data_IF_406079195341
#
_entry.id   IF_406079195341
#
_cell.length_a   1.000
_cell.length_b   1.000
_cell.length_c   1.000
_cell.angle_alpha   90.00
_cell.angle_beta   90.00
_cell.angle_gamma   90.00
#
_symmetry.space_group_name_H-M   'P 1'
#
loop_
_entity.id
_entity.type
_entity.pdbx_description
1 polymer ?
#
# COMPACT_ATOMS: atom_id res chain seq x y z
N UNK A 1 28.28 13.09 -21.61
CA UNK A 1 27.68 13.00 -20.50
C UNK A 1 27.49 11.48 -20.68
N UNK A 2 28.38 10.47 -19.42
CA UNK A 2 28.97 9.78 -19.20
C UNK A 2 28.09 8.50 -18.41
N UNK A 3 27.38 7.97 -19.31
CA UNK A 3 26.52 6.37 -18.21
C UNK A 3 27.04 6.22 -16.81
N UNK A 4 26.73 6.45 -15.97
CA UNK A 4 27.14 6.14 -14.76
C UNK A 4 26.15 4.54 -14.02
N UNK A 5 26.42 4.41 -14.73
CA UNK A 5 26.54 2.60 -14.50
C UNK A 5 27.48 1.69 -13.96
N UNK A 6 27.75 2.65 -13.09
CA UNK A 6 28.84 1.71 -12.37
C UNK A 6 28.43 0.58 -11.51
N UNK A 7 28.65 -0.82 -11.70
CA UNK A 7 28.61 -1.85 -10.76
C UNK A 7 28.38 -2.03 -9.58
N UNK A 8 27.05 -1.91 -9.18
CA UNK A 8 26.45 -2.07 -7.52
C UNK A 8 26.29 -3.12 -7.24
N UNK A 9 27.20 -4.09 -6.78
CA UNK A 9 27.21 -5.38 -6.42
C UNK A 9 26.14 -5.68 -5.31
N UNK A 10 25.69 -4.64 -4.21
CA UNK A 10 24.90 -4.85 -3.36
C UNK A 10 23.31 -4.80 -4.05
N UNK A 11 23.51 -3.98 -5.09
CA UNK A 11 21.55 -3.86 -5.42
C UNK A 11 21.28 -4.88 -6.41
N UNK A 12 22.32 -5.98 -6.42
CA UNK A 12 22.05 -7.34 -7.54
C UNK A 12 21.74 -8.15 -5.73
N UNK A 13 22.48 -8.05 -4.71
CA UNK A 13 21.72 -8.81 -3.58
C UNK A 13 20.49 -8.02 -2.74
N UNK A 14 20.29 -6.84 -2.54
CA UNK A 14 18.85 -6.35 -2.69
C UNK A 14 17.56 -6.64 -3.27
N UNK A 15 18.08 -6.95 -5.13
CA UNK A 15 17.24 -7.69 -5.75
C UNK A 15 16.64 -8.96 -5.81
N UNK A 16 17.80 -9.50 -5.02
CA UNK A 16 17.63 -11.28 -4.67
C UNK A 16 16.47 -10.76 -3.15
N UNK A 17 16.13 -10.73 -2.17
CA UNK A 17 15.39 -10.31 -1.25
C UNK A 17 13.94 -9.38 -2.16
N UNK A 18 14.12 -8.96 -2.80
CA UNK A 18 12.48 -8.37 -3.25
C UNK A 18 11.87 -9.52 -3.84
N UNK A 19 12.34 -10.56 -4.58
CA UNK A 19 12.05 -11.52 -5.10
C UNK A 19 10.69 -12.41 -4.69
N UNK A 20 10.21 -12.28 -4.07
CA UNK A 20 9.85 -13.20 -2.90
C UNK A 20 7.85 -13.41 -3.26
N UNK A 21 7.52 -12.03 -3.56
CA UNK A 21 6.30 -11.80 -4.15
C UNK A 21 6.00 -11.89 -5.33
N UNK A 22 7.43 -11.75 -6.26
CA UNK A 22 7.37 -12.21 -7.45
C UNK A 22 7.33 -13.77 -8.32
N UNK A 23 8.02 -14.34 -7.44
CA UNK A 23 8.04 -15.70 -7.23
C UNK A 23 7.12 -16.57 -6.99
N UNK A 24 6.01 -16.01 -5.45
CA UNK A 24 4.68 -16.71 -5.47
C UNK A 24 4.12 -16.47 -6.99
N UNK A 25 4.02 -15.49 -7.42
CA UNK A 25 3.31 -15.12 -8.68
C UNK A 25 3.91 -16.02 -9.55
N UNK A 26 5.03 -16.71 -9.92
CA UNK A 26 5.15 -17.13 -10.89
C UNK A 26 5.07 -18.64 -10.41
N UNK A 27 5.41 -18.93 -9.40
CA UNK A 27 4.94 -20.09 -8.65
C UNK A 27 3.00 -20.49 -8.87
N UNK A 28 2.81 -19.39 -8.71
CA UNK A 28 1.09 -19.48 -8.61
C UNK A 28 0.87 -20.16 -10.35
N UNK A 29 1.67 -19.13 -11.08
CA UNK A 29 1.04 -19.31 -12.67
C UNK A 29 1.53 -21.16 -13.19
N UNK A 30 2.51 -21.68 -12.44
CA UNK A 30 3.09 -22.86 -12.74
C UNK A 30 1.60 -23.50 -12.08
N UNK A 31 0.84 -23.49 -11.34
CA UNK A 31 0.32 -24.19 -10.20
C UNK A 31 -1.31 -24.27 -10.54
N UNK A 32 -1.73 -23.35 -12.01
CA UNK A 32 -3.00 -22.98 -12.29
C UNK A 32 -3.87 -23.96 -12.83
N UNK A 33 -5.24 -24.59 -12.18
CA UNK A 33 -6.09 -25.18 -12.75
C UNK A 33 -6.02 -25.14 -14.34
N UNK A 34 -6.13 -26.32 -14.96
CA UNK A 34 -6.47 -26.18 -16.38
C UNK A 34 -7.73 -24.91 -16.81
N UNK A 35 -8.61 -24.92 -16.00
CA UNK A 35 -10.23 -24.23 -16.13
C UNK A 35 -9.86 -23.21 -16.00
N UNK A 36 -8.56 -22.40 -14.87
CA UNK A 36 -8.09 -20.89 -15.38
C UNK A 36 -6.83 -20.76 -16.34
N UNK A 37 -6.81 -21.55 -17.06
CA UNK A 37 -5.53 -20.88 -17.82
C UNK A 37 -6.06 -20.19 -19.10
N UNK A 38 -7.45 -21.15 -19.38
CA UNK A 38 -8.16 -20.36 -20.47
C UNK A 38 -8.48 -18.94 -20.10
N UNK A 39 -8.75 -18.43 -19.11
CA UNK A 39 -8.72 -16.78 -18.67
C UNK A 39 -7.27 -16.65 -18.37
N UNK A 40 -6.34 -17.08 -18.61
CA UNK A 40 -5.29 -16.42 -18.50
C UNK A 40 -4.79 -15.76 -19.96
N UNK A 41 -5.34 -16.48 -20.88
CA UNK A 41 -4.92 -16.07 -22.60
C UNK A 41 -5.88 -14.68 -23.08
N UNK A 42 -7.22 -14.39 -22.48
CA UNK A 42 -7.47 -12.73 -22.70
C UNK A 42 -6.93 -11.94 -21.13
N UNK A 43 -6.01 -12.30 -20.57
CA UNK A 43 -5.20 -11.09 -19.78
C UNK A 43 -4.35 -10.27 -20.55
N UNK A 44 -4.08 -9.15 -20.63
CA UNK A 44 -2.77 -8.27 -20.92
C UNK A 44 -2.05 -8.82 -20.12
N UNK A 45 -0.67 -9.33 -20.82
CA UNK A 45 0.16 -9.80 -20.05
C UNK A 45 1.07 -8.44 -19.56
N UNK A 46 1.65 -8.36 -18.52
CA UNK A 46 2.48 -7.64 -17.70
C UNK A 46 3.73 -6.95 -19.27
N UNK A 47 3.80 -5.82 -19.26
CA UNK A 47 4.33 -5.52 -20.56
C UNK A 47 5.55 -4.72 -20.09
N UNK A 48 6.14 -4.54 -18.93
CA UNK A 48 7.47 -4.28 -18.07
C UNK A 48 8.51 -5.76 -18.02
N UNK A 49 9.90 -5.72 -18.71
CA UNK A 49 10.55 -6.97 -17.87
C UNK A 49 11.17 -6.85 -16.95
N UNK A 50 10.73 -7.87 -15.87
CA UNK A 50 11.56 -8.22 -14.41
C UNK A 50 12.59 -7.33 -14.36
N UNK A 51 13.73 -7.48 -14.32
CA UNK A 51 14.38 -6.96 -13.87
C UNK A 51 14.82 -4.95 -14.00
N UNK A 52 14.14 -4.75 -15.33
CA UNK A 52 13.49 -3.78 -15.63
C UNK A 52 12.50 -3.18 -13.98
N UNK A 53 11.66 -3.52 -14.25
CA UNK A 53 10.71 -3.14 -12.77
C UNK A 53 11.27 -3.48 -11.87
N UNK A 54 12.11 -4.40 -11.21
CA UNK A 54 12.83 -4.43 -9.93
C UNK A 54 13.56 -3.08 -9.82
N UNK A 55 14.73 -2.95 -10.56
CA UNK A 55 15.36 -1.42 -10.79
C UNK A 55 14.39 -0.40 -10.80
N UNK A 56 13.83 -0.26 -11.03
CA UNK A 56 13.33 1.09 -10.92
C UNK A 56 12.07 1.15 -9.90
N UNK A 57 11.76 -0.32 -9.24
CA UNK A 57 11.20 -0.12 -7.97
C UNK A 57 12.35 0.33 -6.76
N UNK A 58 13.27 -0.08 -7.07
CA UNK A 58 14.41 0.47 -6.09
C UNK A 58 14.73 1.93 -6.16
N UNK A 59 14.70 1.76 -7.39
CA UNK A 59 14.84 3.66 -7.66
C UNK A 59 13.67 4.65 -6.99
N UNK A 60 12.58 3.98 -7.09
CA UNK A 60 11.77 4.72 -6.72
C UNK A 60 11.65 4.80 -5.00
N UNK A 61 11.41 3.51 -4.49
CA UNK A 61 11.74 3.06 -2.91
C UNK A 61 12.92 3.73 -2.75
N UNK A 62 13.98 4.69 -3.12
CA UNK A 62 14.90 5.34 -2.59
C UNK A 62 14.80 6.88 -2.30
N UNK A 63 13.67 7.39 -3.29
CA UNK A 63 13.13 8.21 -3.49
C UNK A 63 12.22 8.78 -2.45
N UNK A 64 11.30 7.64 -2.09
CA UNK A 64 11.12 7.64 -1.02
C UNK A 64 11.24 7.86 0.03
N UNK A 65 12.40 7.19 0.66
CA UNK A 65 13.58 7.45 1.85
C UNK A 65 13.45 8.92 1.67
N UNK A 66 14.05 9.46 0.68
CA UNK A 66 14.36 10.99 0.77
C UNK A 66 13.06 11.78 1.02
N UNK A 67 12.06 11.22 0.25
CA UNK A 67 10.71 12.02 0.50
C UNK A 67 10.24 12.06 1.74
N UNK A 68 10.71 10.81 2.88
CA UNK A 68 10.22 10.49 4.14
C UNK A 68 11.08 11.39 5.13
N UNK A 69 12.44 11.65 4.64
CA UNK A 69 13.77 12.67 5.21
C UNK A 69 12.53 13.90 4.77
N UNK A 70 12.69 14.65 4.29
CA UNK A 70 11.79 15.67 3.63
C UNK A 70 11.04 16.00 4.61
N UNK A 71 9.84 15.04 4.60
CA UNK A 71 8.59 15.25 5.78
C UNK A 71 9.00 15.70 6.71
N UNK A 72 9.89 14.55 7.47
CA UNK A 72 10.50 14.82 9.03
C UNK A 72 10.89 16.00 9.54
N UNK A 73 12.08 16.39 7.63
CA UNK A 73 12.92 17.71 8.36
C UNK A 73 12.01 18.74 8.06
N UNK A 74 11.02 19.02 7.32
CA UNK A 74 10.23 20.08 7.27
C UNK A 74 9.18 20.41 8.02
N UNK A 75 8.71 19.05 9.06
CA UNK A 75 7.31 18.96 9.60
C UNK A 75 6.00 18.77 8.88
N UNK A 76 6.16 17.95 8.02
CA UNK A 76 5.13 18.44 6.51
C UNK A 76 3.86 17.04 7.64
N UNK A 77 2.78 16.71 6.68
CA UNK A 77 1.37 16.24 7.66
C UNK A 77 0.99 15.42 5.96
N UNK A 78 1.89 14.40 6.17
CA UNK A 78 1.25 13.59 4.75
C UNK A 78 -0.04 12.57 5.07
N UNK A 79 -1.01 12.75 4.42
CA UNK A 79 -1.91 11.75 4.40
C UNK A 79 -2.61 10.94 2.79
N UNK A 80 -2.50 9.84 2.79
CA UNK A 80 -2.69 9.31 1.51
C UNK A 80 -3.85 7.97 1.60
N UNK A 81 -4.97 8.12 0.52
CA UNK A 81 -5.85 7.46 0.71
C UNK A 81 -6.02 6.38 -0.58
N UNK A 82 -6.05 5.09 -0.03
CA UNK A 82 -6.17 4.24 -0.82
C UNK A 82 -7.39 3.54 -1.32
N UNK A 83 -8.40 3.75 -1.70
CA UNK A 83 -9.35 3.25 -2.41
C UNK A 83 -9.40 2.34 -3.61
N UNK A 84 -10.56 1.93 -3.82
CA UNK A 84 -10.81 1.31 -4.93
C UNK A 84 -11.23 -0.41 -5.12
N UNK A 85 -11.41 -0.97 -6.24
CA UNK A 85 -11.99 -2.27 -6.27
C UNK A 85 -11.75 -3.49 -5.32
N UNK A 86 -12.32 -4.38 -4.74
CA UNK A 86 -11.49 -5.40 -3.96
C UNK A 86 -10.65 -6.19 -4.93
N UNK A 87 -9.63 -6.89 -4.35
CA UNK A 87 -8.36 -7.05 -5.12
C UNK A 87 -7.67 -6.09 -6.47
N UNK A 88 -8.13 -4.88 -6.75
CA UNK A 88 -7.20 -4.35 -7.04
C UNK A 88 -5.75 -3.47 -7.30
N UNK A 89 -5.48 -4.13 -5.72
CA UNK A 89 -3.77 -4.31 -5.14
C UNK A 89 -3.52 -3.07 -4.86
N UNK A 90 -4.77 -2.20 -4.27
CA UNK A 90 -4.22 -1.13 -2.80
C UNK A 90 -3.40 -1.84 -2.20
N UNK A 91 -3.35 -3.48 -1.85
CA UNK A 91 -2.25 -3.53 -0.48
C UNK A 91 -0.70 -3.71 -1.06
N UNK A 92 -0.58 -4.34 -2.00
CA UNK A 92 0.73 -4.26 -2.95
C UNK A 92 1.22 -3.01 -2.75
N UNK A 93 0.80 -1.89 -3.51
CA UNK A 93 1.11 -0.92 -3.54
C UNK A 93 1.55 -0.36 -2.00
N UNK A 94 0.88 -0.38 -0.77
CA UNK A 94 1.22 0.09 0.00
C UNK A 94 2.19 -0.84 0.79
N UNK A 95 2.51 -1.75 0.34
CA UNK A 95 3.56 -2.70 0.87
C UNK A 95 5.30 -2.24 0.38
N UNK A 96 4.96 -1.97 -0.99
CA UNK A 96 5.95 -1.26 -1.48
C UNK A 96 6.33 -0.18 -1.47
N UNK A 97 5.43 0.69 -0.80
CA UNK A 97 6.10 2.01 0.01
C UNK A 97 6.72 2.20 1.63
N UNK A 98 6.08 0.97 1.86
CA UNK A 98 6.24 1.60 3.07
C UNK A 98 7.71 -0.17 3.79
N UNK A 99 8.03 -0.72 2.77
CA UNK A 99 8.89 -1.51 2.57
C UNK A 99 10.12 -0.99 3.02
N UNK A 100 11.26 0.23 2.74
CA UNK A 100 12.05 1.06 3.13
C UNK A 100 12.35 2.04 3.71
N UNK A 101 10.86 2.46 4.11
CA UNK A 101 10.94 3.64 4.94
C UNK A 101 10.76 3.61 6.52
N UNK A 102 10.78 4.76 7.42
CA UNK A 102 11.07 4.20 8.64
C UNK A 102 9.74 4.06 9.11
N UNK A 103 8.94 2.88 9.89
CA UNK A 103 7.71 2.44 10.43
C UNK A 103 7.55 3.86 11.59
N UNK A 104 8.72 4.51 11.98
CA UNK A 104 8.06 5.35 13.45
C UNK A 104 7.57 6.66 12.42
N UNK A 105 7.72 6.93 11.78
CA UNK A 105 7.37 8.06 10.92
C UNK A 105 6.45 7.81 9.52
N UNK A 106 6.43 6.88 8.97
CA UNK A 106 5.39 5.91 8.45
C UNK A 106 4.68 5.14 8.45
N UNK A 107 3.23 5.15 8.80
CA UNK A 107 2.26 3.67 9.40
C UNK A 107 1.63 3.69 8.22
N UNK A 108 0.36 2.95 8.40
CA UNK A 108 -0.40 2.06 7.66
C UNK A 108 -1.60 2.27 8.88
N UNK A 109 -2.86 2.90 8.58
CA UNK A 109 -4.18 2.32 9.04
C UNK A 109 -5.16 1.95 8.21
N UNK A 110 -5.78 0.67 8.61
CA UNK A 110 -6.65 -0.27 8.37
C UNK A 110 -7.56 -0.37 9.45
N UNK A 111 -8.76 -0.06 9.37
CA UNK A 111 -9.95 -0.31 10.48
C UNK A 111 -10.74 -0.81 10.40
N UNK A 112 -10.94 -1.52 11.26
CA UNK A 112 -11.77 -2.59 10.75
C UNK A 112 -13.51 -2.07 10.91
N UNK A 113 -14.46 -3.16 10.59
CA UNK A 113 -15.68 -2.39 10.72
C UNK A 113 -15.94 -1.48 11.85
N UNK A 114 -17.24 -0.48 12.22
CA UNK A 114 -17.25 0.51 13.48
C UNK A 114 -17.87 -0.39 14.05
N UNK A 115 -17.53 -0.30 15.72
CA UNK A 115 -18.27 -0.66 16.75
C UNK A 115 -19.24 -0.34 17.11
N UNK A 116 -20.31 -0.81 18.46
CA UNK A 116 -21.50 0.13 18.34
C UNK A 116 -21.15 1.43 18.76
N UNK A 117 -20.50 1.91 19.53
CA UNK A 117 -19.37 3.24 20.23
C UNK A 117 -19.39 3.95 19.06
N UNK A 118 -18.77 3.56 18.07
CA UNK A 118 -18.20 4.10 17.03
C UNK A 118 -19.45 4.59 16.19
N UNK A 119 -20.54 3.79 15.74
CA UNK A 119 -21.52 3.75 15.04
C UNK A 119 -22.30 5.18 15.53
N UNK A 120 -22.15 5.60 16.64
CA UNK A 120 -23.23 6.45 17.15
C UNK A 120 -22.29 7.74 17.15
N UNK A 121 -21.04 8.20 17.41
CA UNK A 121 -20.13 9.14 16.70
C UNK A 121 -20.57 9.47 15.89
N UNK A 122 -19.93 10.68 15.77
CA UNK A 122 -19.44 11.60 14.49
C UNK A 122 -19.07 10.87 13.74
N UNK A 123 -19.17 10.39 12.03
CA UNK A 123 -18.79 9.70 11.24
C UNK A 123 -16.83 9.63 11.07
N UNK A 124 -16.24 10.93 11.11
CA UNK A 124 -14.87 10.90 11.02
C UNK A 124 -14.31 11.04 12.01
N UNK A 125 -14.89 10.90 13.58
CA UNK A 125 -14.52 11.13 14.59
C UNK A 125 -13.62 9.51 15.20
N UNK A 126 -13.98 8.37 14.14
CA UNK A 126 -12.85 7.49 14.64
C UNK A 126 -11.51 7.24 13.46
N UNK A 127 -11.27 8.33 12.15
CA UNK A 127 -10.29 8.50 11.48
C UNK A 127 -9.50 9.69 12.00
N UNK A 128 -10.16 10.67 12.42
CA UNK A 128 -9.05 11.94 13.02
C UNK A 128 -8.18 11.61 13.97
N UNK A 129 -8.07 10.48 15.45
CA UNK A 129 -7.04 9.56 15.85
C UNK A 129 -5.78 9.59 15.24
N UNK A 130 -5.68 8.91 14.02
CA UNK A 130 -4.83 8.66 13.31
C UNK A 130 -4.74 9.57 12.13
N UNK A 131 -4.77 10.54 11.86
CA UNK A 131 -4.56 11.98 11.19
C UNK A 131 -2.84 12.03 11.81
N UNK A 132 -1.79 12.72 10.73
CA UNK A 132 -0.60 12.78 11.06
C UNK A 132 -0.17 14.23 11.63
N UNK A 133 1.06 14.16 12.62
CA UNK A 133 1.64 14.80 13.04
C UNK A 133 2.59 15.50 12.12
N UNK A 134 3.08 16.43 12.94
CA UNK A 134 4.60 17.27 12.27
C UNK A 134 5.52 15.84 11.63
N UNK A 135 5.51 15.86 10.26
CA UNK A 135 6.84 15.17 10.22
C UNK A 135 6.60 13.19 9.92
N UNK A 136 5.13 13.33 10.13
CA UNK A 136 4.36 11.88 9.70
C UNK A 136 3.75 11.27 8.36
N UNK A 137 4.02 10.08 7.87
CA UNK A 137 3.41 10.12 6.77
C UNK A 137 2.17 8.84 7.18
N UNK A 138 1.10 9.43 6.89
CA UNK A 138 -0.01 8.30 7.22
C UNK A 138 -0.92 7.58 5.61
N UNK A 139 -0.57 6.42 5.73
CA UNK A 139 -1.37 5.56 4.52
C UNK A 139 -2.88 4.77 4.66
N UNK A 140 -3.38 5.53 4.71
CA UNK A 140 -5.07 4.47 4.64
C UNK A 140 -5.39 3.78 3.35
N UNK A 141 -5.11 2.47 4.28
CA UNK A 141 -6.08 1.23 3.65
C UNK A 141 -7.70 1.21 3.47
N UNK A 142 -7.72 1.92 2.75
CA UNK A 142 -9.58 2.14 3.22
C UNK A 142 -9.84 3.24 3.76
N UNK A 143 -10.87 4.40 3.92
CA UNK A 143 -10.41 5.56 4.49
C UNK A 143 -11.84 5.65 4.79
N UNK A 144 -12.55 6.94 5.23
CA UNK A 144 -13.74 7.37 5.49
C UNK A 144 -14.66 7.52 4.28
N UNK A 145 -14.12 6.75 3.00
CA UNK A 145 -14.41 6.65 1.58
C UNK A 145 -15.45 5.19 1.89
N UNK A 146 -15.23 4.82 2.70
CA UNK A 146 -16.45 3.41 3.23
C UNK A 146 -17.67 3.67 3.19
N UNK A 147 -17.87 5.01 3.35
CA UNK A 147 -19.40 5.42 3.48
C UNK A 147 -20.04 5.91 2.37
N UNK A 148 -18.81 6.32 1.38
CA UNK A 148 -19.57 5.84 -0.32
C UNK A 148 -19.38 5.46 -1.12
N UNK A 149 -18.64 4.08 -0.55
CA UNK A 149 -18.53 2.81 -1.16
C UNK A 149 -19.26 1.67 -0.34
N UNK A 150 -18.67 0.69 0.28
CA UNK A 150 -19.03 -0.32 0.88
C UNK A 150 -20.61 -0.32 1.55
N UNK A 151 -19.89 0.69 2.59
CA UNK A 151 -21.03 1.31 3.26
C UNK A 151 -22.78 1.30 2.68
N UNK A 152 -22.58 1.86 1.54
CA UNK A 152 -23.80 2.50 0.60
C UNK A 152 -24.19 1.31 0.31
N UNK A 153 -23.38 0.64 -0.99
CA UNK A 153 -23.60 -0.64 -1.22
C UNK A 153 -23.97 -1.77 -0.76
N UNK A 154 -23.94 -1.97 0.33
CA UNK A 154 -23.89 -3.04 1.12
C UNK A 154 -25.77 -2.67 2.12
N UNK A 155 -25.89 -1.48 2.00
CA UNK A 155 -26.98 -0.82 2.98
C UNK A 155 -26.69 -0.91 4.65
N UNK A 156 -25.44 -0.73 4.86
CA UNK A 156 -24.78 -0.16 6.04
C UNK A 156 -25.24 1.55 7.09
N UNK A 157 -25.42 1.71 5.37
CA UNK A 157 -25.40 3.13 5.66
C UNK A 157 -26.78 3.78 5.25
N UNK A 158 -27.83 4.62 5.81
CA UNK A 158 -28.75 4.84 5.07
C UNK A 158 -28.90 5.59 4.07
N UNK A 159 -29.51 5.97 3.47
CA UNK A 159 -29.50 7.19 2.10
C UNK A 159 -29.61 8.57 2.81
N UNK A 160 -29.69 9.10 3.60
CA UNK A 160 -29.27 10.25 4.80
C UNK A 160 -27.99 9.99 5.33
N UNK A 161 -27.81 9.42 5.73
CA UNK A 161 -26.47 8.98 5.73
C UNK A 161 -25.23 9.38 4.67
N UNK A 162 -25.58 8.77 3.73
CA UNK A 162 -25.26 8.78 2.75
C UNK A 162 -24.54 10.20 2.05
N UNK A 163 -25.56 11.40 2.20
CA UNK A 163 -26.47 12.32 1.67
C UNK A 163 -25.49 13.23 2.30
N UNK A 164 -25.60 13.70 4.05
CA UNK A 164 -24.67 13.89 4.29
C UNK A 164 -22.82 13.47 4.64
N UNK A 165 -23.15 12.55 4.61
CA UNK A 165 -21.24 12.11 4.10
C UNK A 165 -21.29 12.49 2.77
N UNK A 166 -21.54 13.08 1.92
CA UNK A 166 -21.74 13.52 0.45
C UNK A 166 -21.17 15.34 0.62
N UNK A 167 -22.29 15.94 1.78
CA UNK A 167 -22.02 17.29 1.98
C UNK A 167 -20.97 17.71 2.82
N UNK A 168 -20.23 16.63 3.49
CA UNK A 168 -20.00 17.12 4.95
C UNK A 168 -18.21 16.68 4.28
N UNK A 169 -18.03 15.47 3.57
CA UNK A 169 -16.42 15.11 3.36
C UNK A 169 -16.15 16.32 2.48
N UNK A 170 -15.91 16.99 1.69
CA UNK A 170 -15.14 17.80 0.92
C UNK A 170 -15.08 19.32 1.70
N UNK A 171 -16.02 19.60 3.07
CA UNK A 171 -15.43 20.41 4.04
C UNK A 171 -14.78 19.67 4.61
N UNK A 172 -14.36 18.31 5.30
CA UNK A 172 -13.59 17.96 6.16
C UNK A 172 -12.32 17.76 5.41
N UNK A 173 -12.33 17.47 4.10
CA UNK A 173 -10.71 17.87 3.74
C UNK A 173 -10.31 19.46 3.38
N UNK A 174 -11.32 19.76 2.97
CA UNK A 174 -10.81 21.16 2.91
C UNK A 174 -9.91 22.03 4.27
N UNK A 175 -10.54 21.49 5.41
CA UNK A 175 -10.46 21.73 7.01
C UNK A 175 -8.79 20.86 7.00
N UNK A 176 -8.68 19.94 6.76
CA UNK A 176 -7.56 19.47 6.80
C UNK A 176 -6.48 19.94 5.78
N UNK A 177 -6.81 20.30 4.77
CA UNK A 177 -5.34 20.75 3.79
C UNK A 177 -5.14 22.39 4.50
N UNK A 178 -6.65 23.27 5.02
CA UNK A 178 -5.76 24.20 5.14
C UNK A 178 -5.03 24.40 6.45
N UNK A 179 -5.30 22.79 7.08
CA UNK A 179 -4.58 22.58 8.75
C UNK A 179 -2.87 22.53 8.66
N UNK A 180 -2.67 22.54 6.70
CA UNK A 180 -1.51 21.72 6.38
C UNK A 180 -0.82 20.58 6.09
N UNK A 181 -2.43 20.06 6.25
CA UNK A 181 -1.93 18.32 5.84
C UNK A 181 -1.75 18.33 4.37
N UNK A 182 -1.35 17.51 3.70
CA UNK A 182 -0.95 17.17 2.25
C UNK A 182 -1.84 16.03 2.18
N UNK A 183 -2.90 16.12 1.57
CA UNK A 183 -3.84 14.96 0.99
C UNK A 183 -3.77 14.32 -0.07
N UNK A 184 -3.58 13.18 -0.52
CA UNK A 184 -3.57 12.69 -1.26
C UNK A 184 -4.53 11.24 -1.59
N UNK A 185 -5.55 11.50 -2.56
CA UNK A 185 -6.12 10.21 -2.80
C UNK A 185 -6.36 9.28 -4.19
N UNK A 186 -6.15 8.49 -3.95
CA UNK A 186 -5.72 7.15 -4.73
C UNK A 186 -7.36 6.39 -5.09
N UNK A 187 -7.89 6.13 -6.39
CA UNK A 187 -8.76 5.25 -6.84
C UNK A 187 -8.08 4.03 -7.61
N UNK A 188 -7.64 2.97 -7.02
CA UNK A 188 -7.38 1.91 -7.82
C UNK A 188 -8.46 1.13 -8.94
N UNK A 189 -8.36 1.05 -10.05
CA UNK A 189 -9.66 0.69 -10.75
C UNK A 189 -8.91 -0.64 -11.69
N UNK A 190 -9.43 -1.71 -11.56
CA UNK A 190 -9.59 -3.06 -12.08
C UNK A 190 -10.86 -3.20 -13.05
N UNK A 191 -10.45 -4.07 -14.29
CA UNK A 191 -11.24 -4.94 -15.02
C UNK A 191 -12.50 -5.59 -14.14
N UNK A 192 -13.95 -5.93 -14.41
CA UNK A 192 -14.71 -7.06 -14.21
C UNK A 192 -13.65 -8.47 -14.19
N UNK A 193 -13.09 -9.08 -15.43
CA UNK A 193 -12.43 -10.10 -15.68
C UNK A 193 -11.62 -10.12 -15.12
N UNK A 194 -10.67 -9.16 -14.94
CA UNK A 194 -9.48 -9.50 -14.11
C UNK A 194 -9.12 -9.57 -11.90
N UNK A 195 -10.81 -8.83 -11.70
CA UNK A 195 -11.36 -9.14 -10.54
C UNK A 195 -11.71 -10.45 -10.47
N UNK A 196 -12.60 -10.90 -11.60
CA UNK A 196 -12.58 -12.78 -11.61
C UNK A 196 -11.70 -13.74 -11.34
N UNK A 197 -10.67 -13.27 -12.35
CA UNK A 197 -9.67 -14.02 -12.46
C UNK A 197 -8.84 -14.01 -10.70
N UNK A 198 -8.61 -12.64 -10.17
CA UNK A 198 -8.05 -12.69 -8.82
C UNK A 198 -8.60 -13.50 -7.68
N UNK A 199 -9.93 -13.31 -7.96
CA UNK A 199 -10.65 -14.12 -6.73
C UNK A 199 -10.78 -15.42 -6.90
N UNK A 200 -10.57 -16.35 -8.17
CA UNK A 200 -10.27 -17.47 -8.31
C UNK A 200 -9.12 -17.85 -8.04
N UNK A 201 -8.31 -17.29 -8.34
CA UNK A 201 -6.26 -17.31 -7.65
C UNK A 201 -6.52 -17.60 -6.62
N UNK A 202 -7.63 -16.76 -5.52
CA UNK A 202 -7.52 -16.29 -4.18
C UNK A 202 -8.17 -17.63 -3.09
N UNK A 203 -8.97 -18.27 -4.35
CA UNK A 203 -9.96 -19.53 -4.23
C UNK A 203 -8.76 -20.81 -4.26
N UNK A 204 -8.30 -21.01 -5.07
CA UNK A 204 -7.37 -22.02 -5.15
C UNK A 204 -5.92 -21.96 -4.46
N UNK A 205 -5.62 -20.86 -4.20
CA UNK A 205 -4.22 -20.95 -3.16
C UNK A 205 -4.24 -21.05 -1.72
N UNK A 206 -4.38 -22.05 -1.13
CA UNK A 206 -4.29 -22.63 0.24
C UNK A 206 -4.03 -20.93 1.14
N UNK A 207 -2.64 -20.61 1.01
CA UNK A 207 -1.53 -19.29 1.23
C UNK A 207 -2.67 -17.97 1.05
N UNK A 208 -3.07 -17.80 0.28
CA UNK A 208 -4.42 -16.68 -0.12
C UNK A 208 -5.73 -16.66 0.19
N UNK A 209 -5.77 -17.90 0.57
CA UNK A 209 -7.95 -17.85 0.96
C UNK A 209 -7.73 -16.94 1.82
N UNK A 210 -7.59 -16.94 3.30
CA UNK A 210 -7.22 -16.14 4.16
C UNK A 210 -7.92 -14.41 3.39
N UNK A 211 -7.34 -14.29 2.31
CA UNK A 211 -7.63 -12.84 1.93
C UNK A 211 -9.42 -12.80 1.06
N UNK A 212 -9.67 -13.89 1.22
CA UNK A 212 -11.20 -13.73 0.50
C UNK A 212 -12.13 -13.62 1.36
N UNK A 213 -12.67 -12.98 1.60
CA UNK A 213 -13.94 -12.68 2.70
C UNK A 213 -15.59 -12.32 2.28
N UNK A 214 -16.47 -12.81 2.67
CA UNK A 214 -17.70 -13.08 2.33
C UNK A 214 -17.97 -11.65 1.45
N UNK A 215 -17.50 -10.31 1.88
CA UNK A 215 -17.97 -9.08 1.38
C UNK A 215 -17.27 -9.20 0.03
N UNK A 216 -16.15 -10.21 -0.55
CA UNK A 216 -15.57 -10.19 -1.42
C UNK A 216 -16.75 -10.43 -3.10
N UNK A 217 -16.68 -11.44 -2.06
CA UNK A 217 -17.99 -12.05 -3.26
C UNK A 217 -19.42 -11.45 -3.32
N UNK A 218 -19.51 -10.70 -2.27
CA UNK A 218 -20.89 -9.85 -2.21
C UNK A 218 -20.77 -8.57 -3.40
N UNK A 219 -19.55 -8.50 -2.91
CA UNK A 219 -19.03 -7.07 -4.36
C UNK A 219 -18.55 -7.75 -5.87
N UNK A 220 -18.55 -8.81 -5.93
CA UNK A 220 -18.60 -9.37 -7.42
C UNK A 220 -20.13 -9.70 -7.94
N UNK A 221 -20.70 -9.43 -7.45
CA UNK A 221 -22.41 -9.95 -7.37
C UNK A 221 -23.20 -8.28 -7.79
N UNK A 222 -22.29 -7.51 -7.10
CA UNK A 222 -23.10 -5.93 -7.27
C UNK A 222 -21.51 -5.19 -7.99
N UNK A 223 -21.57 -4.95 -8.84
CA UNK A 223 -20.38 -5.10 -9.57
C UNK A 223 -20.77 -3.40 -10.42
N UNK A 224 -22.04 -3.06 -10.75
CA UNK A 224 -22.70 -1.97 -11.00
C UNK A 224 -23.25 -1.00 -10.23
N UNK A 225 -23.56 -1.66 -8.90
CA UNK A 225 -24.06 -0.47 -7.95
C UNK A 225 -22.55 0.11 -7.31
N UNK A 226 -21.67 -0.75 -7.06
CA UNK A 226 -19.70 -0.09 -6.56
C UNK A 226 -19.80 0.62 -8.20
N UNK A 227 -19.83 0.57 -9.27
CA UNK A 227 -19.73 1.49 -10.18
C UNK A 227 -20.34 2.58 -9.95
N UNK A 228 -21.63 2.91 -9.51
CA UNK A 228 -22.35 3.85 -9.61
C UNK A 228 -22.49 4.58 -8.41
N UNK A 229 -21.51 3.63 -7.39
CA UNK A 229 -21.19 4.38 -6.29
C UNK A 229 -19.88 4.93 -6.24
N UNK A 230 -19.23 4.57 -7.18
CA UNK A 230 -17.68 5.48 -7.03
C UNK A 230 -18.47 6.44 -8.32
N UNK A 231 -18.92 6.58 -9.04
CA UNK A 231 -19.53 7.88 -9.98
C UNK A 231 -19.88 9.14 -9.52
N UNK A 232 -20.35 8.51 -8.30
CA UNK A 232 -21.19 9.62 -7.68
C UNK A 232 -20.43 9.99 -6.69
N UNK A 233 -19.33 9.49 -5.99
CA UNK A 233 -18.19 10.04 -5.14
C UNK A 233 -17.21 10.61 -5.71
N UNK A 234 -16.96 10.17 -7.31
CA UNK A 234 -16.08 11.26 -8.18
C UNK A 234 -17.13 12.44 -8.23
N UNK A 235 -17.95 12.23 -8.63
CA UNK A 235 -18.97 13.84 -9.26
C UNK A 235 -18.67 14.84 -7.83
N UNK A 236 -19.22 14.10 -6.42
CA UNK A 236 -19.58 15.14 -5.24
C UNK A 236 -18.29 15.44 -4.74
N UNK A 237 -17.09 14.82 -4.72
CA UNK A 237 -15.74 14.61 -3.56
C UNK A 237 -14.62 15.30 -4.63
N UNK A 238 -14.75 15.24 -5.96
CA UNK A 238 -13.16 15.60 -6.90
C UNK A 238 -13.20 17.17 -6.25
N UNK A 239 -12.43 17.33 -5.41
CA UNK A 239 -12.33 19.15 -5.21
C UNK A 239 -10.88 19.45 -5.47
N UNK A 240 -10.68 20.43 -6.00
CA UNK A 240 -9.34 21.04 -6.15
C UNK A 240 -8.52 20.95 -5.27
N UNK A 241 -8.83 21.02 -4.02
CA UNK A 241 -7.46 21.38 -3.14
C UNK A 241 -6.97 19.52 -2.95
N UNK A 242 -7.55 18.33 -2.89
CA UNK A 242 -7.48 17.64 -3.32
C UNK A 242 -8.56 16.24 -4.15
N UNK A 243 -7.91 16.73 -5.28
CA UNK A 243 -8.38 15.69 -6.65
C UNK A 243 -8.05 14.05 -6.46
N UNK A 244 -8.95 13.68 -6.85
CA UNK A 244 -8.64 11.99 -7.00
C UNK A 244 -8.23 12.09 -8.37
N UNK A 245 -7.09 10.52 -7.87
CA UNK A 245 -5.96 10.39 -9.03
C UNK A 245 -6.63 8.73 -9.12
N UNK A 246 -6.97 7.71 -10.43
CA UNK A 246 -7.07 6.50 -10.69
C UNK A 246 -5.85 6.03 -11.21
N UNK A 247 -5.82 4.75 -10.50
CA UNK A 247 -4.45 3.81 -10.62
C UNK A 247 -5.00 2.96 -11.28
N UNK A 248 -4.90 2.74 -12.47
CA UNK A 248 -4.73 1.61 -13.41
C UNK A 248 -4.22 -0.28 -12.83
N UNK A 249 -5.10 -0.61 -12.61
CA UNK A 249 -4.76 -1.79 -11.56
C UNK A 249 -4.75 -3.33 -12.28
N UNK A 250 -5.04 -3.72 -13.57
CA UNK A 250 -4.90 -4.56 -13.91
C UNK A 250 -3.96 -5.23 -14.20
N UNK A 251 -2.57 -4.28 -14.39
CA UNK A 251 -1.18 -4.84 -14.34
C UNK A 251 -0.82 -4.15 -12.71
N UNK A 252 -0.17 -5.67 -11.83
CA UNK A 252 -0.10 -4.93 -11.00
C UNK A 252 1.57 -4.49 -10.89
N UNK A 253 2.19 -4.41 -11.78
CA UNK A 253 3.96 -3.86 -11.98
C UNK A 253 3.88 -2.87 -12.43
N UNK A 254 2.69 -2.20 -12.88
CA UNK A 254 2.67 -0.96 -13.96
C UNK A 254 1.79 -0.42 -12.31
N UNK A 255 1.17 -0.59 -11.75
CA UNK A 255 -0.16 -0.24 -10.76
C UNK A 255 1.26 0.56 -9.81
N UNK A 256 2.03 -0.62 -9.10
CA UNK A 256 2.85 0.05 -8.15
C UNK A 256 3.91 1.13 -8.65
N UNK A 257 4.99 1.04 -10.08
CA UNK A 257 5.44 1.80 -9.99
C UNK A 257 4.90 3.59 -10.74
N UNK A 258 3.70 3.58 -11.25
CA UNK A 258 2.80 4.12 -11.54
C UNK A 258 2.34 5.56 -10.20
N UNK A 259 1.81 4.34 -9.12
CA UNK A 259 1.16 4.94 -8.38
C UNK A 259 2.83 5.42 -7.25
N UNK A 260 3.80 4.95 -6.80
CA UNK A 260 4.91 5.52 -6.67
C UNK A 260 5.40 7.00 -6.89
N UNK A 261 5.69 6.49 -8.03
CA UNK A 261 6.26 7.56 -9.46
C UNK A 261 5.10 8.53 -9.30
N UNK A 262 3.91 8.79 -9.04
CA UNK A 262 2.90 9.83 -9.45
C UNK A 262 2.99 10.92 -8.06
N UNK A 263 2.85 9.40 -6.82
CA UNK A 263 3.11 9.98 -5.27
C UNK A 263 3.99 10.90 -5.16
N UNK A 264 5.23 11.02 -5.25
CA UNK A 264 6.54 11.60 -5.95
C UNK A 264 6.51 12.54 -6.47
N UNK A 265 5.71 12.88 -7.71
CA UNK A 265 5.41 13.71 -8.00
C UNK A 265 4.75 15.07 -7.66
N UNK A 266 3.93 15.17 -7.11
CA UNK A 266 2.71 15.56 -6.43
C UNK A 266 3.71 16.04 -4.97
N UNK A 267 4.24 15.78 -4.35
CA UNK A 267 4.58 16.15 -3.15
C UNK A 267 6.32 16.89 -3.50
N UNK A 268 6.04 18.42 -3.47
CA UNK A 268 7.56 18.87 -3.55
C UNK A 268 8.68 18.48 -2.46
N UNK A 269 9.96 17.67 -2.68
CA UNK A 269 10.64 17.26 -1.87
C UNK A 269 12.27 17.52 -2.51
N UNK A 270 12.83 17.33 -1.36
CA UNK A 270 14.40 17.47 -1.70
C UNK A 270 15.32 16.43 -1.17
N UNK A 271 16.59 17.10 -0.98
CA UNK A 271 18.16 16.38 -0.28
C UNK A 271 18.21 16.78 1.57
N UNK A 272 17.56 16.12 1.83
CA UNK A 272 18.03 16.78 3.71
C UNK A 272 19.41 16.65 3.61
N UNK A 273 20.50 18.08 3.93
CA UNK A 273 21.51 17.58 4.57
C UNK A 273 21.89 16.91 5.63
N UNK A 274 22.60 15.64 5.67
CA UNK A 274 22.73 14.82 6.74
C UNK A 274 24.27 14.97 6.90
N UNK A 275 25.33 15.25 8.91
CA UNK A 275 26.16 15.24 8.71
C UNK A 275 26.74 13.62 8.33
N UNK A 276 27.83 13.66 7.73
CA UNK A 276 28.57 12.42 7.91
C UNK A 276 28.74 11.84 9.34
N UNK A 277 28.42 10.47 9.19
CA UNK A 277 28.42 9.57 10.23
C UNK A 277 29.65 8.85 10.34
N UNK A 278 30.74 9.03 11.30
CA UNK A 278 32.01 8.64 11.11
C UNK A 278 31.33 7.06 12.62
N UNK A 279 31.83 5.63 12.05
CA UNK A 279 31.53 4.88 12.69
C UNK A 279 32.46 4.59 14.03
N UNK A 280 32.40 5.10 15.44
CA UNK A 280 33.37 4.97 16.32
C UNK A 280 33.77 3.65 16.86
N UNK A 281 35.34 3.67 16.92
CA UNK A 281 36.26 2.09 16.92
C UNK A 281 34.92 1.76 18.65
N UNK A 282 35.42 0.71 18.13
CA UNK A 282 34.92 -0.68 19.35
C UNK A 282 35.86 -0.23 20.72
N UNK A 283 35.34 0.07 21.67
CA UNK A 283 36.18 0.06 23.35
C UNK A 283 36.17 -1.48 23.10
N UNK A 284 37.12 -2.00 23.43
CA UNK A 284 37.36 -3.48 24.18
C UNK A 284 37.71 -3.02 25.69
N UNK A 285 36.92 -4.04 26.36
CA UNK A 285 36.93 -4.29 28.18
C UNK A 285 37.68 -5.30 27.85
N UNK A 286 39.00 -5.26 28.18
CA UNK A 286 40.06 -7.32 28.14
C UNK A 286 39.24 -7.84 30.00
N UNK A 287 38.70 -7.12 30.76
CA UNK A 287 38.09 -8.10 31.94
C UNK A 287 36.82 -8.21 31.74
N UNK A 288 36.33 -8.39 30.23
CA UNK A 288 34.92 -8.75 30.39
C UNK A 288 34.76 -10.08 29.63
N UNK A 289 34.71 -10.88 30.35
CA UNK A 289 34.11 -12.66 29.66
C UNK A 289 33.05 -12.90 29.21
N UNK A 290 32.79 -13.35 28.36
CA UNK A 290 30.95 -13.43 27.91
C UNK A 290 30.79 -14.49 28.80
N UNK A 291 29.51 -14.83 29.41
CA UNK A 291 29.00 -16.18 29.71
C UNK A 291 28.65 -16.69 28.64
N UNK A 292 29.16 -18.22 28.50
CA UNK A 292 28.28 -19.21 27.58
C UNK A 292 27.06 -19.43 28.05
N UNK A 293 26.24 -19.07 26.90
CA UNK A 293 24.42 -19.57 27.91
C UNK A 293 24.41 -20.98 27.24
N UNK A 294 23.36 -21.51 27.53
CA UNK A 294 22.90 -22.82 27.56
C UNK A 294 22.09 -23.06 26.08
N UNK A 295 22.45 -24.64 25.51
CA UNK A 295 22.18 -24.65 24.28
C UNK A 295 20.79 -24.46 23.62
N UNK A 296 19.76 -24.48 25.10
CA UNK A 296 18.21 -24.09 24.85
C UNK A 296 17.72 -22.97 24.88
N UNK A 297 18.51 -22.34 25.20
CA UNK A 297 18.29 -20.96 25.02
C UNK A 297 18.40 -20.59 23.82
N UNK A 298 19.00 -20.93 22.36
CA UNK A 298 19.02 -20.68 21.05
C UNK A 298 18.02 -21.30 20.88
N UNK A 299 17.29 -20.65 18.88
CA UNK A 299 16.74 -21.37 18.37
C UNK A 299 17.14 -23.01 17.18
N UNK A 300 16.96 -23.93 17.54
CA UNK A 300 17.59 -24.96 16.74
C UNK A 300 17.41 -24.39 15.83
N UNK A 301 19.29 -25.16 14.80
CA UNK A 301 19.28 -25.10 13.94
C UNK A 301 18.66 -26.28 12.80
N UNK A 302 17.42 -26.18 12.71
CA UNK A 302 16.83 -27.11 11.48
C UNK A 302 17.23 -27.02 9.92
N UNK A 303 17.59 -25.75 9.60
CA UNK A 303 18.24 -25.92 8.19
C UNK A 303 19.58 -25.89 7.89
N UNK A 304 20.64 -25.97 9.14
CA UNK A 304 21.77 -25.47 8.56
C UNK A 304 22.06 -26.57 7.88
N UNK A 305 24.14 -27.03 7.95
CA UNK A 305 24.28 -27.90 7.33
C UNK A 305 24.40 -29.08 7.54
N UNK A 306 23.96 -29.66 8.55
CA UNK A 306 24.03 -30.52 9.26
C UNK A 306 22.72 -31.17 9.45
N UNK A 307 21.61 -30.58 8.71
CA UNK A 307 20.01 -31.00 8.82
C UNK A 307 19.87 -31.87 7.21
N UNK A 308 20.69 -32.50 6.46
CA UNK A 308 20.56 -32.85 5.35
C UNK A 308 20.76 -34.03 5.47
#
# INVERSE_FOLDING_TARGET
>A
MTDATEDRPWLDLELEDDFDEELEQEIDDARIPAELRALLGKRQKATIDRGVYFRELLRLQSELVKLQDWVSHKGLKLVVLFEGRDSAGKGGVIKRITQRVNPRSCRVVALPAPNDREKTQWYFQRYVPHLPAAGEIVLFDRSWYNRAGVERVMGFASEQQVEEFFRDVPEFERMLVRSGVVLVKYWFSITDEEQQFRFLMRIHDPIKQWKLSPMDLQSRVRWEQYTKAKEAMFERTNIPEAPWTIVEGNDKKLARLNCIAHLLSVIPYGEVPHEPVVLPERVFNPDYERATLPRELYVPDVYGPKAR
#
